data_IF_466977825974
#
_entry.id   IF_466977825974
#
_cell.length_a   1.000
_cell.length_b   1.000
_cell.length_c   1.000
_cell.angle_alpha   90.00
_cell.angle_beta   90.00
_cell.angle_gamma   90.00
#
_symmetry.space_group_name_H-M   'P 1'
#
loop_
_entity.id
_entity.type
_entity.pdbx_description
1 polymer ?
#
# COMPACT_ATOMS: atom_id res chain seq x y z
N UNK A 1 -47.94 2.27 -36.63
CA UNK A 1 -46.69 1.89 -37.43
C UNK A 1 -45.63 2.78 -36.07
N UNK A 2 -45.46 4.05 -36.58
CA UNK A 2 -44.39 4.65 -35.70
C UNK A 2 -44.67 4.40 -34.00
N UNK A 3 -45.77 4.11 -33.48
CA UNK A 3 -46.07 4.14 -32.15
C UNK A 3 -45.71 3.08 -31.51
N UNK A 4 -45.65 1.53 -32.28
CA UNK A 4 -45.42 0.42 -31.96
C UNK A 4 -43.90 0.42 -32.25
N UNK A 5 -43.27 1.08 -33.42
CA UNK A 5 -42.08 1.00 -33.38
C UNK A 5 -40.93 1.76 -31.95
N UNK A 6 -41.82 2.62 -31.58
CA UNK A 6 -41.17 3.35 -30.36
C UNK A 6 -41.10 2.56 -28.98
N UNK A 7 -42.05 2.15 -28.84
CA UNK A 7 -42.46 1.27 -27.63
C UNK A 7 -41.32 -0.33 -27.96
N UNK A 8 -41.28 -0.44 -29.14
CA UNK A 8 -40.16 -1.99 -29.24
C UNK A 8 -38.79 -1.38 -29.10
N UNK A 9 -38.65 -0.40 -29.50
CA UNK A 9 -37.26 0.35 -29.40
C UNK A 9 -36.76 0.91 -27.74
N UNK A 10 -38.15 1.39 -26.70
CA UNK A 10 -37.89 1.67 -25.21
C UNK A 10 -37.64 0.20 -24.74
N UNK A 11 -38.27 -0.75 -25.04
CA UNK A 11 -38.04 -2.18 -24.50
C UNK A 11 -36.66 -3.06 -25.02
N UNK A 12 -36.19 -2.72 -26.12
CA UNK A 12 -34.87 -3.09 -26.54
C UNK A 12 -34.12 -2.38 -25.41
N UNK A 13 -34.15 -1.22 -25.32
CA UNK A 13 -33.15 0.10 -24.48
C UNK A 13 -33.27 -0.52 -22.82
N UNK A 14 -34.17 -0.53 -22.75
CA UNK A 14 -34.60 -1.45 -21.22
C UNK A 14 -33.54 -2.68 -20.61
N UNK A 15 -33.93 -3.41 -21.54
CA UNK A 15 -32.74 -4.75 -21.39
C UNK A 15 -31.18 -4.58 -21.61
N UNK A 16 -30.77 -3.25 -22.26
CA UNK A 16 -29.37 -3.69 -22.46
C UNK A 16 -28.84 -2.93 -20.84
N UNK A 17 -29.37 -2.58 -19.93
CA UNK A 17 -29.10 -1.59 -19.02
C UNK A 17 -29.54 -2.75 -17.26
N UNK A 18 -29.93 -4.58 -17.74
CA UNK A 18 -30.06 -5.00 -17.08
C UNK A 18 -28.22 -6.05 -16.62
N UNK A 19 -27.41 -5.47 -15.99
CA UNK A 19 -26.57 -5.92 -16.34
C UNK A 19 -26.68 -7.05 -14.36
N UNK A 20 -26.49 -8.60 -14.39
CA UNK A 20 -26.58 -9.53 -13.79
C UNK A 20 -25.11 -9.85 -13.54
N UNK A 21 -25.14 -8.98 -12.28
CA UNK A 21 -23.90 -9.18 -11.73
C UNK A 21 -23.88 -10.61 -10.40
N UNK A 22 -22.89 -11.05 -9.81
CA UNK A 22 -23.10 -12.38 -9.01
C UNK A 22 -21.21 -11.58 -7.98
N UNK A 23 -22.10 -11.71 -6.65
CA UNK A 23 -20.87 -11.25 -5.63
C UNK A 23 -20.20 -12.61 -5.01
N UNK A 24 -18.89 -12.18 -5.85
CA UNK A 24 -17.77 -12.83 -5.11
C UNK A 24 -17.34 -13.24 -3.61
N UNK A 25 -18.30 -13.70 -2.78
CA UNK A 25 -17.71 -13.64 -1.19
C UNK A 25 -16.26 -14.67 -1.07
N UNK A 26 -15.82 -13.43 -0.42
CA UNK A 26 -14.35 -13.86 0.21
C UNK A 26 -14.02 -14.75 1.30
N UNK A 27 -13.61 -16.29 1.37
CA UNK A 27 -13.98 -17.08 2.09
C UNK A 27 -12.96 -17.04 3.01
N UNK A 28 -12.14 -16.66 3.04
CA UNK A 28 -10.67 -16.27 3.98
C UNK A 28 -10.87 -15.89 4.61
N UNK A 29 -9.92 -15.51 6.05
CA UNK A 29 -9.76 -14.56 6.50
C UNK A 29 -9.18 -13.15 6.58
N UNK A 30 -9.92 -12.27 6.65
CA UNK A 30 -9.24 -10.79 6.57
C UNK A 30 -8.11 -10.81 7.90
N UNK A 31 -6.54 -10.38 7.00
CA UNK A 31 -5.69 -10.65 7.97
C UNK A 31 -5.93 -9.25 8.81
N UNK A 32 -5.05 -8.94 10.00
CA UNK A 32 -4.95 -8.10 10.80
C UNK A 32 -3.54 -6.89 10.50
N UNK A 33 -3.22 -5.87 9.83
CA UNK A 33 -2.41 -4.87 9.32
C UNK A 33 -1.26 -5.06 10.13
N UNK A 34 0.04 -5.26 9.29
CA UNK A 34 1.19 -5.74 9.91
C UNK A 34 2.10 -5.03 10.09
N UNK A 35 3.15 -4.40 10.73
CA UNK A 35 4.36 -3.60 10.62
C UNK A 35 5.27 -3.62 8.99
N UNK A 36 5.55 -2.97 8.43
CA UNK A 36 6.42 -3.17 7.33
C UNK A 36 7.12 -1.71 7.39
N UNK A 37 8.71 -3.17 7.35
CA UNK A 37 9.81 -1.32 6.75
C UNK A 37 10.03 -1.69 5.39
N UNK A 38 10.17 -0.68 4.61
CA UNK A 38 10.78 -0.45 2.80
C UNK A 38 11.66 0.25 3.23
N UNK A 39 12.99 -0.37 2.53
CA UNK A 39 14.08 0.86 2.48
C UNK A 39 14.70 -0.20 0.93
N UNK A 40 15.36 0.77 0.35
CA UNK A 40 16.63 0.59 -0.73
C UNK A 40 17.93 1.47 -0.35
N UNK A 41 18.68 0.27 -0.04
CA UNK A 41 19.91 1.03 0.37
C UNK A 41 21.05 0.93 -0.57
N UNK A 42 21.44 2.06 -0.82
CA UNK A 42 22.29 2.84 -1.82
C UNK A 42 23.82 3.14 -1.32
N UNK A 43 24.84 3.34 -1.38
CA UNK A 43 25.89 3.83 -1.13
C UNK A 43 26.22 5.31 -1.12
N UNK A 44 25.14 6.22 -2.11
CA UNK A 44 25.67 7.54 -2.20
C UNK A 44 24.12 7.96 -1.90
N UNK A 45 23.57 7.42 -0.81
CA UNK A 45 22.58 8.04 0.12
C UNK A 45 22.83 7.97 1.43
N UNK A 46 21.96 8.25 2.13
CA UNK A 46 22.00 8.34 4.05
C UNK A 46 20.86 6.81 3.93
N UNK A 47 21.12 5.74 4.93
CA UNK A 47 20.13 5.26 5.44
C UNK A 47 18.45 5.72 5.21
N UNK A 48 17.57 5.64 4.59
CA UNK A 48 16.48 5.67 4.74
C UNK A 48 15.27 4.91 4.51
N UNK A 49 14.07 4.75 5.60
CA UNK A 49 13.57 3.83 5.61
C UNK A 49 12.03 4.05 5.51
N UNK A 50 11.27 3.48 5.13
CA UNK A 50 9.71 3.88 4.70
C UNK A 50 8.37 2.92 5.71
N UNK A 51 8.08 3.63 6.98
CA UNK A 51 7.38 2.52 7.80
C UNK A 51 6.10 2.76 7.71
N UNK A 52 5.13 1.88 7.65
CA UNK A 52 4.03 1.87 7.08
C UNK A 52 3.29 0.41 7.79
N UNK A 53 1.57 0.41 7.70
CA UNK A 53 1.06 -1.14 7.88
C UNK A 53 0.79 -1.53 6.98
N UNK A 54 0.66 -2.66 7.16
CA UNK A 54 -0.03 -3.39 5.73
C UNK A 54 -1.02 -2.97 5.59
N UNK A 55 -2.04 -4.03 4.55
CA UNK A 55 -3.57 -3.63 4.48
C UNK A 55 -4.12 -4.84 3.31
N UNK A 56 -5.38 -5.30 3.58
CA UNK A 56 -5.89 -6.34 3.27
C UNK A 56 -6.01 -6.24 1.85
N UNK A 57 -5.59 -6.99 0.77
CA UNK A 57 -5.67 -6.95 -0.46
C UNK A 57 -7.13 -6.52 -1.16
N UNK A 58 -7.95 -7.68 -0.13
CA UNK A 58 -9.60 -7.16 -0.92
C UNK A 58 -10.24 -6.23 -0.35
N UNK A 59 -9.27 -5.41 0.95
CA UNK A 59 -9.92 -4.23 1.47
C UNK A 59 -10.09 -2.93 0.88
N UNK A 60 -10.67 -2.32 1.49
CA UNK A 60 -10.34 -0.23 0.76
C UNK A 60 -9.10 -0.05 0.32
N UNK A 61 -9.47 0.23 -0.94
CA UNK A 61 -8.48 1.39 -1.92
C UNK A 61 -8.18 2.75 -1.15
N UNK A 62 -7.29 2.13 -0.16
CA UNK A 62 -6.80 3.38 0.75
C UNK A 62 -5.14 3.26 0.62
N UNK A 63 -4.78 4.60 0.69
CA UNK A 63 -3.48 4.91 1.01
C UNK A 63 -3.00 3.73 2.42
N UNK A 64 -1.36 3.68 2.24
CA UNK A 64 -0.80 2.46 3.37
C UNK A 64 -0.62 3.75 4.53
N UNK A 65 -1.50 3.51 5.83
CA UNK A 65 -1.23 3.50 7.05
C UNK A 65 0.68 4.10 7.99
N UNK A 66 1.11 5.24 7.81
CA UNK A 66 2.01 5.34 8.04
C UNK A 66 2.00 5.50 9.16
N UNK A 67 3.48 4.98 9.40
CA UNK A 67 3.82 5.46 11.46
C UNK A 67 4.83 6.35 11.82
N UNK A 68 4.54 7.15 12.55
CA UNK A 68 5.23 8.46 12.87
C UNK A 68 5.61 8.04 14.17
N UNK A 69 5.52 7.13 15.17
CA UNK A 69 6.02 7.11 16.22
C UNK A 69 6.45 5.62 16.76
N UNK A 70 7.40 5.24 16.24
CA UNK A 70 8.12 4.34 16.10
C UNK A 70 9.97 4.99 16.44
N UNK A 71 10.34 4.00 17.18
CA UNK A 71 11.97 3.71 17.71
C UNK A 71 12.46 2.98 16.58
N UNK A 72 13.42 3.54 15.54
CA UNK A 72 13.72 2.53 14.29
C UNK A 72 15.44 2.36 14.69
N UNK A 73 16.22 1.81 14.75
CA UNK A 73 17.29 1.54 14.76
C UNK A 73 18.20 0.83 13.78
N UNK A 74 19.05 1.44 13.62
CA UNK A 74 19.96 1.36 12.25
C UNK A 74 21.23 0.72 12.66
N UNK A 75 21.76 -0.90 12.57
CA UNK A 75 22.45 -1.39 12.92
C UNK A 75 23.71 -1.73 11.57
N UNK A 76 24.80 -1.72 11.97
CA UNK A 76 26.06 -1.74 10.75
C UNK A 76 26.58 -2.71 10.92
N UNK A 77 26.92 -3.87 10.70
CA UNK A 77 27.72 -5.30 10.67
C UNK A 77 27.28 -5.53 12.09
N UNK A 78 26.44 -5.65 12.43
CA UNK A 78 25.73 -5.77 13.58
C UNK A 78 26.04 -5.46 15.24
N UNK A 79 26.48 -4.28 14.61
CA UNK A 79 26.46 -3.02 15.72
C UNK A 79 25.84 -1.77 15.88
N UNK A 80 24.96 -1.21 16.57
CA UNK A 80 24.03 -0.42 16.73
C UNK A 80 24.94 0.76 16.23
N UNK A 81 24.40 2.03 15.08
CA UNK A 81 25.33 2.86 15.02
C UNK A 81 24.41 4.06 15.07
N UNK A 82 22.96 4.30 14.30
CA UNK A 82 22.03 5.05 15.42
C UNK A 82 21.09 4.68 15.19
N UNK A 83 19.72 5.56 15.90
CA UNK A 83 18.67 5.42 15.86
C UNK A 83 17.78 6.58 14.53
N UNK A 84 17.21 6.33 13.42
CA UNK A 84 16.83 7.07 12.69
C UNK A 84 15.70 7.57 13.09
N UNK A 85 16.35 9.44 12.85
CA UNK A 85 15.01 10.26 12.91
C UNK A 85 13.66 10.33 11.92
N UNK A 86 12.45 10.44 12.49
CA UNK A 86 11.22 10.92 12.29
C UNK A 86 11.35 12.09 11.06
N UNK A 87 11.03 12.16 9.82
CA UNK A 87 10.79 13.14 8.97
C UNK A 87 9.46 13.40 8.69
N UNK A 88 8.97 13.03 7.85
CA UNK A 88 7.70 13.03 7.46
C UNK A 88 7.11 12.03 6.40
N UNK A 89 5.57 11.52 6.47
CA UNK A 89 5.73 10.52 5.28
C UNK A 89 6.20 9.23 5.59
N UNK A 90 5.85 8.99 7.41
CA UNK A 90 6.47 7.73 7.60
C UNK A 90 7.56 7.08 7.41
N UNK A 91 8.69 8.02 6.32
CA UNK A 91 10.15 8.34 6.49
C UNK A 91 11.08 8.36 7.59
N UNK A 92 11.69 7.98 8.09
CA UNK A 92 12.49 7.80 8.76
C UNK A 92 14.09 7.88 8.42
N UNK A 93 14.92 8.73 8.98
CA UNK A 93 16.37 9.03 8.24
C UNK A 93 17.22 8.86 9.11
N UNK A 94 18.61 8.85 8.57
CA UNK A 94 19.83 8.64 9.51
C UNK A 94 21.00 9.69 8.80
N UNK A 95 21.91 9.56 9.37
CA UNK A 95 23.09 10.08 8.98
C UNK A 95 24.25 9.56 8.34
N UNK A 96 23.74 8.42 8.07
CA UNK A 96 25.26 7.42 7.81
C UNK A 96 25.12 7.00 6.39
N UNK A 97 25.83 7.02 5.84
CA UNK A 97 25.94 6.54 4.20
C UNK A 97 26.89 5.29 4.37
N UNK A 98 25.90 3.99 3.87
CA UNK A 98 26.32 2.80 3.77
C UNK A 98 27.57 2.43 2.65
N UNK A 99 28.17 1.91 2.80
CA UNK A 99 29.21 1.17 1.84
C UNK A 99 29.09 0.03 1.04
N UNK A 100 29.49 -0.47 0.32
CA UNK A 100 29.66 -1.95 -0.39
C UNK A 100 30.66 -2.56 0.23
N UNK A 101 29.37 -3.62 0.71
CA UNK A 101 29.95 -4.53 1.82
C UNK A 101 29.48 -4.33 3.22
N UNK A 102 28.89 -3.44 3.79
CA UNK A 102 28.23 -3.03 4.90
C UNK A 102 26.82 -4.03 4.53
N UNK A 103 26.53 -4.82 5.80
CA UNK A 103 25.63 -5.57 6.56
C UNK A 103 24.48 -4.32 7.24
N UNK A 104 23.65 -4.24 7.26
CA UNK A 104 22.51 -3.02 7.83
C UNK A 104 21.14 -3.63 7.81
#
# INVERSE_FOLDING_TARGET
MKQNIFILLLFILTGCFISCEKDIEFKGAVTDPLLVLNSILTPDSVVSVHLSQSRFVLGESAPLKLVSDAAVSAFVNGVLKEQLTYGANGIYRGTFFPKPGDEI
#
